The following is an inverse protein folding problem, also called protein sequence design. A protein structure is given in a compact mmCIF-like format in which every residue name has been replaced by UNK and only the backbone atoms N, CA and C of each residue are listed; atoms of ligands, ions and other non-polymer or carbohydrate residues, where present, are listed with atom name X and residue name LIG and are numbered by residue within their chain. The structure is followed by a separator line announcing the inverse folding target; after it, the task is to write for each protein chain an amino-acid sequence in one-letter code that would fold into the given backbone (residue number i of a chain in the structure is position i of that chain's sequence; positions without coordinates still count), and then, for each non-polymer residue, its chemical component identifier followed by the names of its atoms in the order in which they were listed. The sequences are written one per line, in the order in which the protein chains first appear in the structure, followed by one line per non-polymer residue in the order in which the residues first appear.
data_IF_121045570434
#
_entry.id   IF_121045570434
#
_cell.length_a   1.000
_cell.length_b   1.000
_cell.length_c   1.000
_cell.angle_alpha   90.00
_cell.angle_beta   90.00
_cell.angle_gamma   90.00
#
_symmetry.space_group_name_H-M   'P 1'
#
loop_
_entity.id
_entity.type
_entity.pdbx_description
1 polymer ?
#
# COMPACT_ATOMS: atom_id res chain seq x y z
N UNK A 1 -47.75 -1.15 17.22
CA UNK A 1 -46.43 -1.88 18.43
C UNK A 1 -45.01 -1.69 17.67
N UNK A 2 -44.20 -0.40 17.21
CA UNK A 2 -43.26 -0.02 17.91
C UNK A 2 -42.10 -0.40 18.10
N UNK A 3 -41.16 -0.28 16.68
CA UNK A 3 -39.84 -0.02 16.60
C UNK A 3 -38.97 -0.47 17.69
N UNK A 4 -37.39 -0.91 16.48
CA UNK A 4 -36.07 -0.98 16.69
C UNK A 4 -35.57 -2.22 17.43
N UNK A 5 -34.57 -2.91 16.93
CA UNK A 5 -33.30 -2.46 16.53
C UNK A 5 -32.54 -3.19 15.92
N UNK A 6 -31.70 -2.47 14.92
CA UNK A 6 -30.70 -2.87 13.85
C UNK A 6 -28.62 -2.98 14.94
N UNK A 7 -28.79 -4.19 14.66
CA UNK A 7 -27.49 -4.69 15.43
C UNK A 7 -26.26 -4.15 14.46
N UNK A 8 -26.01 -2.98 14.34
CA UNK A 8 -24.35 -2.78 14.15
C UNK A 8 -23.58 -3.50 13.24
N UNK A 9 -23.50 -2.78 12.21
CA UNK A 9 -22.22 -2.64 10.95
C UNK A 9 -20.75 -2.53 11.52
N UNK A 10 -20.56 -3.45 12.43
CA UNK A 10 -19.59 -3.33 13.66
C UNK A 10 -18.13 -4.81 13.38
N UNK A 11 -18.07 -5.08 11.75
CA UNK A 11 -17.52 -6.38 12.13
C UNK A 11 -16.74 -6.96 10.68
N UNK A 12 -16.75 -6.09 9.69
CA UNK A 12 -16.07 -5.70 8.27
C UNK A 12 -15.52 -4.41 8.75
N UNK A 13 -15.04 -3.94 9.23
CA UNK A 13 -13.75 -2.84 9.42
C UNK A 13 -12.44 -2.91 9.29
N UNK A 14 -11.99 -4.28 10.08
CA UNK A 14 -11.09 -4.20 10.77
C UNK A 14 -10.06 -4.70 9.10
N UNK A 15 -10.64 -6.23 8.21
CA UNK A 15 -10.41 -6.93 7.22
C UNK A 15 -10.16 -5.65 6.41
N UNK A 16 -10.77 -4.64 5.85
CA UNK A 16 -10.48 -3.41 4.69
C UNK A 16 -9.53 -2.74 5.21
N UNK A 17 -9.54 -2.38 6.68
CA UNK A 17 -8.25 -1.59 6.64
C UNK A 17 -6.58 -2.48 7.21
N UNK A 18 -6.47 -3.47 7.24
CA UNK A 18 -5.43 -4.35 6.97
C UNK A 18 -5.49 -4.49 5.40
N UNK A 19 -6.60 -4.73 4.57
CA UNK A 19 -6.02 -4.86 3.11
C UNK A 19 -5.04 -3.61 2.41
N UNK A 20 -6.00 -2.22 2.90
CA UNK A 20 -5.60 -0.74 2.37
C UNK A 20 -4.49 -0.64 2.82
N UNK A 21 -3.56 -0.97 4.26
CA UNK A 21 -2.57 -0.98 4.79
C UNK A 21 -1.84 -1.57 4.39
N UNK A 22 -2.16 -2.86 3.84
CA UNK A 22 -0.92 -3.55 3.46
C UNK A 22 -0.85 -3.67 2.06
N UNK A 23 -1.78 -2.76 1.45
CA UNK A 23 -1.41 -2.48 0.00
C UNK A 23 -0.61 -0.75 -0.14
N UNK A 24 -0.73 0.06 0.81
CA UNK A 24 -0.19 1.10 1.35
C UNK A 24 1.57 1.03 1.74
N UNK A 25 1.49 -0.10 2.81
CA UNK A 25 2.58 -0.88 3.33
C UNK A 25 3.57 -1.42 2.06
N UNK A 26 2.77 -1.66 0.78
CA UNK A 26 3.80 -2.81 -0.15
C UNK A 26 4.58 -1.29 -0.74
N UNK A 27 4.17 -0.29 -1.02
CA UNK A 27 4.44 1.80 -1.56
C UNK A 27 5.77 1.28 -0.42
N UNK A 28 5.59 1.90 0.46
CA UNK A 28 6.45 2.07 1.28
C UNK A 28 7.37 0.95 1.33
N UNK A 29 7.75 -0.39 1.00
CA UNK A 29 8.81 -1.30 1.15
C UNK A 29 9.13 -1.49 -0.02
N UNK A 30 8.41 -1.00 -1.35
CA UNK A 30 9.13 -1.02 -2.73
C UNK A 30 9.61 0.84 -2.32
N UNK A 31 9.56 1.36 -1.94
CA UNK A 31 10.60 2.51 -1.56
C UNK A 31 12.02 2.66 -1.07
N UNK A 32 11.54 1.20 0.06
CA UNK A 32 12.46 1.44 0.86
C UNK A 32 13.73 0.50 0.39
N UNK A 33 13.05 -0.67 -0.31
CA UNK A 33 13.79 -1.65 -1.35
C UNK A 33 15.34 -0.63 -2.63
N UNK A 34 14.35 0.47 -2.97
CA UNK A 34 14.74 1.21 -4.20
C UNK A 34 15.78 1.83 -3.25
N UNK A 35 15.69 2.41 -2.63
CA UNK A 35 16.83 3.01 -1.56
C UNK A 35 17.78 1.95 -1.14
N UNK A 36 17.42 0.96 -0.34
CA UNK A 36 18.70 -0.56 -0.34
C UNK A 36 19.53 -0.52 -1.17
N UNK A 37 18.85 -0.83 -2.42
CA UNK A 37 19.21 -0.99 -3.62
C UNK A 37 20.08 0.13 -4.55
N UNK A 38 19.89 1.63 -4.04
CA UNK A 38 20.76 2.98 -4.60
C UNK A 38 22.02 2.86 -3.53
N UNK A 39 21.55 2.44 -1.83
CA UNK A 39 22.77 2.43 -1.25
C UNK A 39 23.58 1.38 -1.05
N UNK A 40 23.08 0.33 -1.73
CA UNK A 40 24.29 -1.27 -1.54
C UNK A 40 24.37 -1.19 -2.80
N UNK A 41 24.61 -0.17 -3.98
CA UNK A 41 25.01 -0.88 -5.29
C UNK A 41 24.87 -2.44 -5.23
N UNK A 42 23.73 -2.70 -5.34
CA UNK A 42 23.59 -4.39 -5.70
C UNK A 42 22.69 -4.50 -6.56
N UNK A 43 22.94 -5.38 -7.61
CA UNK A 43 22.58 -5.31 -8.87
C UNK A 43 20.71 -6.43 -8.23
N UNK A 44 20.02 -5.75 -9.27
CA UNK A 44 18.68 -5.09 -8.56
C UNK A 44 17.43 -6.90 -8.57
N UNK A 45 18.61 -7.83 -8.34
CA UNK A 45 17.88 -9.15 -7.89
C UNK A 45 17.53 -9.88 -6.53
N UNK A 46 18.00 -9.13 -5.43
CA UNK A 46 17.75 -9.63 -4.76
C UNK A 46 16.96 -8.73 -3.16
N UNK A 47 15.78 -7.86 -3.47
CA UNK A 47 14.66 -7.39 -3.13
C UNK A 47 14.09 -8.53 -2.56
N UNK A 48 14.33 -9.27 -1.13
CA UNK A 48 14.12 -10.37 -0.54
C UNK A 48 13.16 -9.96 0.42
N UNK A 49 11.94 -10.29 -0.01
CA UNK A 49 10.70 -9.90 0.88
C UNK A 49 9.34 -10.51 0.07
N UNK A 50 8.97 -11.57 0.59
CA UNK A 50 7.54 -11.87 0.13
C UNK A 50 6.62 -10.13 0.09
N UNK A 51 6.04 -10.35 -1.10
CA UNK A 51 4.94 -9.00 -1.26
C UNK A 51 3.86 -9.32 -0.64
N UNK A 52 3.37 -8.39 0.32
CA UNK A 52 2.22 -8.15 2.06
C UNK A 52 0.83 -8.16 0.55
N UNK A 53 1.09 -7.77 -0.60
CA UNK A 53 -0.31 -7.72 -1.37
C UNK A 53 -0.66 -9.14 -1.86
N UNK A 54 0.32 -9.72 -2.25
CA UNK A 54 -0.17 -11.24 -2.72
C UNK A 54 -0.84 -11.77 -1.57
N UNK A 55 -0.70 -12.10 0.19
CA UNK A 55 -1.57 -12.67 1.15
C UNK A 55 -3.17 -12.05 0.62
N UNK A 56 -3.52 -10.91 0.09
CA UNK A 56 -4.76 -10.43 -0.38
C UNK A 56 -5.26 -10.76 -1.68
N UNK A 57 -4.13 -11.71 -2.30
CA UNK A 57 -4.68 -11.90 -3.76
C UNK A 57 -4.30 -10.41 -4.66
N UNK A 58 -3.27 -9.89 -4.32
CA UNK A 58 -2.95 -9.07 -5.10
C UNK A 58 -1.88 -8.78 -5.79
N UNK A 59 -1.43 -8.55 -7.28
CA UNK A 59 -0.28 -8.62 -7.76
C UNK A 59 0.44 -6.97 -8.11
N UNK A 60 1.42 -6.41 -7.78
CA UNK A 60 1.46 -5.20 -8.83
C UNK A 60 1.55 -5.42 -9.91
N UNK A 61 0.98 -4.38 -10.54
CA UNK A 61 0.69 -3.93 -12.03
C UNK A 61 1.84 -2.69 -12.48
N UNK A 62 2.01 -1.99 -11.53
CA UNK A 62 3.10 -0.53 -12.14
C UNK A 62 3.36 -0.04 -10.77
N UNK A 63 4.29 0.59 -10.64
CA UNK A 63 4.89 1.70 -9.71
C UNK A 63 4.64 2.72 -10.18
N UNK A 64 3.86 3.97 -9.56
CA UNK A 64 4.16 5.48 -9.89
C UNK A 64 5.56 6.01 -9.62
N UNK A 65 6.31 6.52 -10.28
CA UNK A 65 7.65 7.23 -9.90
C UNK A 65 7.17 8.53 -10.30
N UNK A 66 8.16 9.60 -9.17
CA UNK A 66 7.86 10.89 -9.15
C UNK A 66 9.78 11.24 -10.18
N UNK A 67 9.44 11.79 -11.18
CA UNK A 67 10.16 12.33 -12.58
C UNK A 67 11.45 12.84 -11.95
N UNK A 68 11.43 13.89 -11.11
CA UNK A 68 12.42 14.79 -10.38
C UNK A 68 12.95 14.45 -9.10
N UNK A 69 12.62 13.00 -8.49
CA UNK A 69 13.51 12.47 -7.61
C UNK A 69 13.95 11.18 -7.45
N UNK A 70 13.64 10.50 -8.92
CA UNK A 70 13.10 8.87 -9.27
C UNK A 70 12.24 8.08 -7.87
N UNK A 71 11.73 8.63 -7.25
CA UNK A 71 11.13 8.11 -5.63
C UNK A 71 9.97 7.39 -6.13
N UNK A 72 9.15 6.24 -5.25
CA UNK A 72 8.11 5.47 -6.11
C UNK A 72 7.37 6.37 -5.00
N UNK A 73 6.76 7.28 -5.33
CA UNK A 73 4.88 7.69 -4.51
C UNK A 73 3.89 7.21 -4.54
N UNK A 74 3.52 5.72 -5.25
CA UNK A 74 2.19 5.29 -5.57
C UNK A 74 2.61 3.66 -6.17
N UNK A 75 1.47 2.96 -6.13
CA UNK A 75 1.49 1.75 -7.04
C UNK A 75 0.10 1.74 -7.35
N UNK A 76 0.02 0.38 -8.23
CA UNK A 76 -0.91 0.09 -8.91
C UNK A 76 -1.17 -1.59 -8.63
N UNK A 77 -2.16 -1.55 -8.05
CA UNK A 77 -2.29 -3.27 -7.76
C UNK A 77 -3.82 -3.81 -8.89
N UNK A 78 -3.08 -4.85 -9.68
CA UNK A 78 -4.39 -5.58 -9.79
C UNK A 78 -4.90 -6.79 -9.07
N UNK A 79 -6.33 -7.44 -8.98
CA UNK A 79 -6.62 -8.63 -8.19
C UNK A 79 -6.80 -9.76 -9.11
N UNK A 80 -5.49 -10.76 -8.82
CA UNK A 80 -5.29 -11.59 -9.63
C UNK A 80 -6.30 -13.20 -9.55
N UNK A 81 -7.24 -13.46 -8.86
CA UNK A 81 -7.93 -14.23 -8.63
C UNK A 81 -9.70 -13.36 -7.89
N UNK A 82 -10.28 -12.97 -8.51
CA UNK A 82 -11.72 -12.91 -9.20
C UNK A 82 -12.19 -14.51 -8.77
N UNK A 83 -11.65 -14.72 -7.13
CA UNK A 83 -12.14 -16.36 -7.10
C UNK A 83 -13.97 -15.90 -7.12
N UNK A 84 -15.07 -17.38 -7.63
CA UNK A 84 -16.00 -17.03 -8.32
C UNK A 84 -17.33 -16.25 -6.61
N UNK A 85 -16.79 -16.46 -5.88
CA UNK A 85 -17.26 -16.16 -4.50
C UNK A 85 -17.30 -14.66 -4.53
N UNK A 86 -16.26 -13.70 -4.70
CA UNK A 86 -16.58 -12.74 -5.03
C UNK A 86 -17.26 -11.59 -6.10
N UNK A 87 -17.81 -12.62 -7.19
CA UNK A 87 -18.78 -12.16 -7.51
C UNK A 87 -20.41 -12.51 -7.35
N UNK A 88 -20.07 -12.86 -5.64
CA UNK A 88 -21.75 -13.26 -5.62
C UNK A 88 -21.49 -12.13 -4.14
N UNK A 89 -20.36 -11.29 -3.81
CA UNK A 89 -20.22 -10.88 -2.60
C UNK A 89 -20.93 -9.30 -3.35
N UNK A 90 -22.07 -8.76 -2.83
CA UNK A 90 -22.42 -7.31 -2.78
C UNK A 90 -22.14 -5.92 -1.88
N UNK A 91 -20.93 -5.23 -2.26
CA UNK A 91 -20.39 -4.61 -3.51
C UNK A 91 -19.34 -5.28 -3.94
N UNK A 92 -19.05 -5.64 -5.17
CA UNK A 92 -18.02 -6.45 -5.72
C UNK A 92 -16.75 -5.72 -5.30
N UNK A 93 -15.71 -6.63 -5.28
CA UNK A 93 -13.97 -5.76 -5.00
C UNK A 93 -13.75 -5.40 -6.45
N UNK A 94 -12.85 -4.10 -5.97
CA UNK A 94 -12.20 -3.48 -7.08
C UNK A 94 -10.89 -4.40 -8.25
N UNK A 95 -11.61 -4.48 -8.97
CA UNK A 95 -10.47 -5.10 -10.27
C UNK A 95 -8.73 -4.30 -10.07
N UNK A 96 -8.63 -3.21 -9.86
CA UNK A 96 -7.78 -2.21 -9.81
C UNK A 96 -7.45 -1.31 -7.92
N UNK A 97 -6.46 -1.25 -7.46
CA UNK A 97 -6.11 -0.49 -6.62
C UNK A 97 -5.25 0.58 -6.62
N UNK A 98 -5.59 1.91 -6.67
CA UNK A 98 -4.31 2.86 -6.74
C UNK A 98 -4.14 2.54 -5.35
N UNK A 99 -2.66 2.78 -4.85
CA UNK A 99 -2.25 3.09 -3.18
C UNK A 99 -1.10 4.45 -3.74
N UNK A 100 -1.59 5.09 -2.88
CA UNK A 100 -0.30 6.34 -3.08
C UNK A 100 0.25 5.95 -1.19
N UNK A 101 1.64 6.47 -1.30
CA UNK A 101 2.51 6.80 -0.10
C UNK A 101 2.06 8.06 0.33
N UNK A 102 1.66 8.03 1.71
CA UNK A 102 2.31 9.48 2.37
C UNK A 102 3.60 9.90 2.56
N UNK A 103 4.01 11.07 3.26
CA UNK A 103 5.81 11.39 3.06
C UNK A 103 6.58 10.35 3.83
N UNK A 104 7.16 10.14 3.36
CA UNK A 104 8.37 9.13 4.01
C UNK A 104 9.26 9.83 5.31
N UNK A 105 8.91 9.37 6.02
CA UNK A 105 9.73 10.24 7.47
C UNK A 105 11.12 9.38 7.50
N UNK A 106 12.22 9.45 6.20
CA UNK A 106 13.50 9.42 6.58
C UNK A 106 14.18 9.73 7.65
N UNK A 107 15.25 9.49 8.40
CA UNK A 107 16.29 10.47 9.22
C UNK A 107 16.35 11.68 8.36
N UNK A 108 16.92 11.60 6.89
CA UNK A 108 17.06 12.85 5.93
C UNK A 108 15.73 13.80 5.77
N UNK A 109 14.71 13.27 5.74
CA UNK A 109 14.02 14.60 6.07
C UNK A 109 13.47 14.43 7.04
N UNK A 110 13.59 13.34 8.08
CA UNK A 110 13.08 14.49 9.30
C UNK A 110 14.34 15.02 9.93
N UNK A 111 15.47 15.34 9.46
CA UNK A 111 16.74 16.15 9.50
C UNK A 111 16.04 17.51 8.91
N UNK A 112 15.82 17.96 8.01
CA UNK A 112 15.65 19.06 7.03
C UNK A 112 14.44 19.35 7.66
N UNK A 113 13.59 18.36 8.21
CA UNK A 113 11.90 19.47 8.74
C UNK A 113 12.62 19.78 9.91
N UNK A 114 13.54 19.09 10.52
CA UNK A 114 14.26 20.04 12.19
C UNK A 114 15.26 20.82 11.88
N UNK A 115 15.81 21.14 10.59
CA UNK A 115 16.35 22.49 10.14
C UNK A 115 15.48 23.79 9.83
N UNK A 116 14.37 23.23 9.57
CA UNK A 116 13.57 24.25 8.94
C UNK A 116 12.47 24.82 10.08
N UNK A 117 12.58 24.12 11.16
CA UNK A 117 12.23 24.17 12.67
C UNK A 117 13.45 24.90 13.59
N UNK A 118 14.60 25.60 13.37
CA UNK A 118 15.09 25.84 14.07
C UNK A 118 15.47 27.18 13.49
N UNK A 119 14.72 27.92 12.92
CA UNK A 119 15.05 29.35 12.11
C UNK A 119 13.89 29.89 12.55
#
# INVERSE_FOLDING_TARGET
MNACSIPLYRRRSSHRRSLVASLVQGVYSLEHDRQRGCVLNMNQHEAHASPWWERFHFQLNNVLVDDSDLSYFGAIYELKYAHPCFYQSSPHPPRYVIAFRGTLITNFTRYEDMKLNMR
#
